data_IF_673399732409
#
_entry.id   IF_673399732409
#
_cell.length_a   1.000
_cell.length_b   1.000
_cell.length_c   1.000
_cell.angle_alpha   90.00
_cell.angle_beta   90.00
_cell.angle_gamma   90.00
#
_symmetry.space_group_name_H-M   'P 1'
#
loop_
_entity.id
_entity.type
_entity.pdbx_description
1 polymer ?
#
# COMPACT_ATOMS: atom_id res chain seq x y z
N UNK A 1 -9.64 15.27 -15.56
CA UNK A 1 -8.05 15.14 -14.94
C UNK A 1 -7.94 14.19 -13.85
N UNK A 2 -7.48 12.99 -14.77
CA UNK A 2 -7.43 11.85 -13.26
C UNK A 2 -5.66 12.40 -13.11
N UNK A 3 -5.80 12.79 -11.17
CA UNK A 3 -4.25 12.48 -11.22
C UNK A 3 -3.14 11.40 -11.11
N UNK A 4 -2.69 11.80 -12.23
CA UNK A 4 -1.40 10.24 -12.56
C UNK A 4 -0.95 9.32 -11.19
N UNK A 5 -2.00 8.50 -11.07
CA UNK A 5 -1.42 7.97 -9.66
C UNK A 5 -0.36 7.17 -9.81
N UNK A 6 0.74 7.13 -10.67
CA UNK A 6 1.93 6.34 -10.69
C UNK A 6 2.59 6.16 -9.10
N UNK A 7 2.51 4.65 -8.93
CA UNK A 7 3.01 3.74 -7.20
C UNK A 7 4.67 4.62 -7.24
N UNK A 8 4.41 5.36 -5.52
CA UNK A 8 5.76 5.22 -5.36
C UNK A 8 7.02 4.73 -5.55
N UNK A 9 6.77 3.33 -5.43
CA UNK A 9 7.70 2.35 -5.94
C UNK A 9 7.03 1.49 -7.67
N UNK A 10 7.80 1.37 -7.67
CA UNK A 10 7.87 0.53 -9.62
C UNK A 10 7.24 -0.72 -9.71
N UNK A 11 8.20 -1.38 -8.29
CA UNK A 11 7.31 -2.62 -7.76
C UNK A 11 5.73 -2.87 -7.74
N UNK A 12 5.16 -1.79 -7.45
CA UNK A 12 3.96 -1.93 -6.85
C UNK A 12 2.77 -1.81 -8.00
N UNK A 13 3.70 -1.48 -8.94
CA UNK A 13 2.49 -1.26 -10.58
C UNK A 13 1.74 -2.33 -10.56
N UNK A 14 1.75 -3.24 -10.49
CA UNK A 14 0.71 -4.54 -10.30
C UNK A 14 0.18 -4.94 -9.11
N UNK A 15 0.08 -4.20 -8.17
CA UNK A 15 -0.17 -4.21 -7.14
C UNK A 15 -1.01 -2.47 -6.56
N UNK A 16 -2.01 -2.47 -7.38
CA UNK A 16 -2.79 -1.32 -7.07
C UNK A 16 -3.00 -0.72 -5.58
N UNK A 17 -3.36 -1.94 -5.00
CA UNK A 17 -4.02 -1.56 -3.48
C UNK A 17 -3.18 -1.74 -2.53
N UNK A 18 -2.11 -2.41 -2.69
CA UNK A 18 -0.76 -2.20 -1.79
C UNK A 18 0.05 -0.46 -2.07
N UNK A 19 0.15 -0.60 -3.32
CA UNK A 19 0.33 1.17 -4.16
C UNK A 19 -0.39 2.09 -3.39
N UNK A 20 -2.06 2.36 -3.55
CA UNK A 20 -2.59 2.84 -2.34
C UNK A 20 -2.39 3.29 -0.73
N UNK A 21 -2.35 2.02 -0.02
CA UNK A 21 -1.71 1.52 1.08
C UNK A 21 -0.09 2.00 1.14
N UNK A 22 0.57 2.28 0.55
CA UNK A 22 2.10 2.66 0.52
C UNK A 22 1.76 4.12 0.68
N UNK A 23 0.81 4.48 -0.25
CA UNK A 23 0.94 5.75 -0.25
C UNK A 23 0.23 6.52 1.10
N UNK A 24 -0.88 6.18 1.53
CA UNK A 24 -1.63 6.26 2.68
C UNK A 24 -0.42 6.47 4.05
N UNK A 25 0.52 5.41 4.49
CA UNK A 25 1.33 5.40 5.07
C UNK A 25 2.23 6.93 5.06
N UNK A 26 2.71 6.89 3.69
CA UNK A 26 3.71 8.27 3.47
C UNK A 26 3.14 9.19 4.17
N UNK A 27 1.53 9.61 3.61
CA UNK A 27 1.09 10.55 3.88
C UNK A 27 0.94 10.82 5.53
N UNK A 28 0.77 9.84 6.18
CA UNK A 28 0.72 9.48 7.79
C UNK A 28 1.96 9.88 7.89
N UNK A 29 3.17 9.64 7.83
CA UNK A 29 4.60 9.95 8.20
C UNK A 29 4.43 11.22 8.08
N UNK A 30 4.27 12.11 6.80
CA UNK A 30 4.50 13.18 6.84
C UNK A 30 3.76 14.05 7.76
N UNK A 31 2.71 13.92 8.40
CA UNK A 31 1.58 14.51 8.75
C UNK A 31 1.84 14.65 10.47
N UNK A 32 2.44 13.20 10.56
CA UNK A 32 3.14 13.33 11.90
C UNK A 32 4.51 13.48 12.32
N UNK A 33 5.30 13.83 11.34
CA UNK A 33 6.56 13.95 11.41
C UNK A 33 6.65 15.32 11.90
N UNK A 34 7.73 15.49 13.31
CA UNK A 34 8.01 17.09 13.88
C UNK A 34 8.96 17.46 13.04
N UNK A 35 9.63 16.39 12.14
CA UNK A 35 10.92 17.34 11.52
C UNK A 35 10.59 17.91 9.98
N UNK A 36 10.32 19.35 10.13
CA UNK A 36 10.00 20.35 8.88
C UNK A 36 11.15 19.51 7.46
N UNK A 37 12.25 19.30 7.91
CA UNK A 37 12.96 18.86 6.74
C UNK A 37 12.57 17.60 6.09
N UNK A 38 12.14 16.57 7.02
CA UNK A 38 11.48 14.97 6.74
C UNK A 38 10.26 15.03 5.90
N UNK A 39 9.00 16.38 6.49
CA UNK A 39 7.87 16.37 6.02
C UNK A 39 7.96 17.23 4.73
N UNK A 40 8.84 17.69 4.16
CA UNK A 40 9.30 18.18 3.44
C UNK A 40 9.53 17.29 1.79
N UNK A 41 10.35 16.68 2.15
CA UNK A 41 10.69 15.35 1.37
C UNK A 41 9.95 14.29 1.53
N UNK A 42 8.60 13.92 2.09
CA UNK A 42 7.91 12.92 1.92
C UNK A 42 7.08 13.85 1.22
N UNK A 43 6.65 14.71 1.57
CA UNK A 43 5.43 15.93 0.62
C UNK A 43 5.79 15.46 -0.89
N UNK A 44 7.29 15.93 -1.20
CA UNK A 44 7.94 15.71 -2.75
C UNK A 44 7.59 14.73 -3.38
N UNK A 45 7.67 13.31 -2.28
CA UNK A 45 7.91 11.87 -3.04
C UNK A 45 5.68 11.57 -3.28
N UNK A 46 5.24 12.02 -2.12
CA UNK A 46 3.69 12.29 -2.61
C UNK A 46 3.28 13.24 -3.78
N UNK A 47 4.09 14.10 -4.37
CA UNK A 47 4.02 14.88 -5.67
C UNK A 47 4.59 14.31 -6.55
N UNK A 48 4.74 12.74 -6.09
CA UNK A 48 5.69 12.52 -7.72
C UNK A 48 6.97 13.35 -8.35
N UNK A 49 7.60 14.29 -7.47
CA UNK A 49 8.71 15.12 -7.67
C UNK A 49 9.95 14.46 -7.63
N UNK A 50 9.71 13.42 -6.46
CA UNK A 50 10.66 12.59 -6.18
C UNK A 50 10.49 11.06 -6.10
N UNK A 51 11.78 10.30 -6.28
CA UNK A 51 10.87 8.59 -5.92
C UNK A 51 11.68 8.57 -4.76
N UNK A 52 10.92 7.62 -4.43
CA UNK A 52 10.53 6.99 -2.33
C UNK A 52 11.87 6.42 -2.63
N UNK A 53 13.25 5.95 -3.61
CA UNK A 53 13.98 5.38 -3.52
C UNK A 53 15.44 6.56 -3.60
N UNK A 54 14.98 7.67 -4.32
CA UNK A 54 15.82 8.31 -4.77
C UNK A 54 16.10 9.32 -2.95
N UNK A 55 15.08 9.59 -2.39
CA UNK A 55 14.90 10.20 -1.15
C UNK A 55 15.78 9.48 0.12
N UNK A 56 15.93 7.88 -0.33
CA UNK A 56 16.54 7.24 0.79
C UNK A 56 18.31 6.99 0.40
N UNK A 57 18.35 7.19 -0.84
CA UNK A 57 19.93 7.40 -1.84
C UNK A 57 20.42 8.51 -1.59
N UNK A 58 19.96 9.63 -1.59
CA UNK A 58 20.35 11.29 -1.65
C UNK A 58 20.29 11.98 -0.27
N UNK A 59 19.54 11.41 0.99
CA UNK A 59 19.39 11.84 2.53
C UNK A 59 20.12 10.85 2.94
N UNK A 60 20.76 11.48 3.85
CA UNK A 60 21.44 11.22 5.04
C UNK A 60 20.50 10.41 6.19
N UNK A 61 19.21 10.08 5.39
CA UNK A 61 18.14 9.18 5.90
C UNK A 61 18.54 7.95 7.08
N UNK A 62 19.01 7.41 7.18
CA UNK A 62 20.36 7.01 8.74
C UNK A 62 19.56 7.78 10.01
N UNK A 63 20.67 8.72 9.63
CA UNK A 63 20.52 9.83 11.13
C UNK A 63 19.20 10.35 11.03
N UNK A 64 18.25 10.56 10.03
CA UNK A 64 17.21 11.43 10.30
C UNK A 64 16.17 10.56 11.05
N UNK A 65 16.51 9.41 10.31
CA UNK A 65 15.37 8.25 11.26
C UNK A 65 15.73 7.57 12.66
N UNK A 66 17.12 7.39 12.77
CA UNK A 66 17.92 7.14 13.85
C UNK A 66 17.10 7.28 15.44
N UNK A 67 17.06 9.14 15.26
CA UNK A 67 16.24 8.97 16.81
C UNK A 67 14.77 8.26 16.76
N UNK A 68 13.94 8.71 15.69
CA UNK A 68 12.34 7.76 15.95
C UNK A 68 12.91 6.36 16.07
N UNK A 69 13.47 6.04 15.46
CA UNK A 69 13.91 4.43 15.69
C UNK A 69 14.20 3.89 17.29
N UNK A 70 15.47 4.63 17.91
CA UNK A 70 15.84 4.56 19.04
C UNK A 70 14.59 4.88 20.19
N UNK A 71 14.12 6.15 19.37
CA UNK A 71 12.88 6.12 20.28
C UNK A 71 11.97 5.28 20.63
N UNK A 72 11.21 4.42 19.28
CA UNK A 72 10.08 3.07 19.33
C UNK A 72 11.25 2.01 20.03
N UNK A 73 12.56 1.71 19.62
CA UNK A 73 12.72 0.47 20.50
C UNK A 73 13.01 0.80 22.17
N UNK A 74 13.04 2.17 22.79
CA UNK A 74 12.86 2.16 24.06
C UNK A 74 11.75 2.15 24.64
N UNK A 75 10.99 2.60 23.98
CA UNK A 75 9.13 2.47 24.62
C UNK A 75 9.17 0.70 24.56
N UNK A 76 9.38 -0.15 23.42
CA UNK A 76 8.99 -1.40 23.19
C UNK A 76 9.93 -2.01 24.28
N UNK A 77 10.99 -1.53 25.03
CA UNK A 77 11.81 -2.50 25.87
C UNK A 77 11.40 -2.36 27.23
N UNK A 78 10.43 -0.75 27.03
CA UNK A 78 9.42 -1.27 28.83
C UNK A 78 8.19 -1.89 28.54
N UNK A 79 7.91 -2.80 27.55
CA UNK A 79 6.33 -3.22 27.12
C UNK A 79 6.83 -4.46 27.48
N UNK A 80 5.42 -5.18 28.82
CA UNK A 80 5.44 -6.21 29.01
C UNK A 80 5.53 -7.28 27.50
N UNK A 81 5.98 -8.66 27.71
CA UNK A 81 5.60 -9.22 26.23
C UNK A 81 3.95 -9.71 25.91
N UNK A 82 3.47 -9.49 26.73
CA UNK A 82 1.62 -9.41 26.60
C UNK A 82 1.29 -8.56 26.04
N UNK A 83 1.63 -7.11 26.67
CA UNK A 83 1.55 -5.61 25.64
C UNK A 83 2.09 -5.83 24.74
N UNK A 84 3.28 -6.52 24.21
CA UNK A 84 3.83 -6.66 22.92
C UNK A 84 3.28 -7.44 22.06
N UNK A 85 2.28 -8.72 22.81
CA UNK A 85 1.58 -9.14 21.79
C UNK A 85 0.41 -8.86 21.36
N UNK A 86 -0.34 -8.61 22.47
CA UNK A 86 -1.44 -7.29 22.03
C UNK A 86 -1.10 -6.10 21.29
N UNK A 87 -0.15 -5.38 20.87
CA UNK A 87 0.00 -4.22 20.33
C UNK A 87 0.32 -4.95 18.84
N UNK A 88 1.03 -6.38 18.71
CA UNK A 88 0.94 -7.13 17.59
C UNK A 88 0.08 -7.68 17.06
N UNK A 89 -1.12 -8.31 17.67
CA UNK A 89 -2.40 -8.51 17.23
C UNK A 89 -2.88 -7.36 17.16
N UNK A 90 -3.13 -6.45 17.00
CA UNK A 90 -3.87 -5.36 17.05
C UNK A 90 -3.26 -4.52 15.95
N UNK A 91 -1.80 -4.55 15.50
CA UNK A 91 -0.92 -3.91 14.53
C UNK A 91 -2.26 -4.83 13.69
N UNK A 92 -1.53 -6.15 13.41
CA UNK A 92 -2.26 -6.99 12.03
C UNK A 92 -3.67 -6.49 11.87
N UNK A 93 -4.67 -6.71 12.81
CA UNK A 93 -6.12 -6.17 12.39
C UNK A 93 -6.20 -5.37 11.71
N UNK A 94 -5.16 -3.85 12.33
CA UNK A 94 -5.99 -3.22 11.52
C UNK A 94 -5.14 -2.86 9.57
N UNK A 95 -4.08 -3.52 9.88
CA UNK A 95 -3.49 -3.37 8.31
C UNK A 95 -4.34 -4.23 7.19
N UNK A 96 -4.93 -5.50 7.82
CA UNK A 96 -5.26 -6.21 7.85
C UNK A 96 -7.11 -5.79 6.98
N UNK A 97 -7.63 -4.94 8.19
CA UNK A 97 -9.07 -4.55 7.88
C UNK A 97 -8.33 -3.74 7.33
N UNK A 98 -7.30 -2.42 6.89
CA UNK A 98 -7.35 -1.97 5.79
C UNK A 98 -7.09 -2.28 4.58
N UNK A 99 -6.39 -3.37 4.41
CA UNK A 99 -6.09 -3.72 3.01
C UNK A 99 -7.76 -4.50 2.42
N UNK A 100 -8.15 -5.42 3.38
CA UNK A 100 -9.81 -5.27 2.64
C UNK A 100 -10.33 -4.52 2.36
N UNK A 101 -10.74 -3.42 2.63
CA UNK A 101 -11.41 -2.27 2.97
C UNK A 101 -10.97 -1.63 1.36
N UNK A 102 -9.64 -1.53 0.79
CA UNK A 102 -9.19 -1.27 -0.41
C UNK A 102 -9.39 -1.63 -1.45
N UNK A 103 -9.38 -2.94 -1.38
CA UNK A 103 -9.67 -4.52 -1.86
C UNK A 103 -11.18 -4.36 -2.18
N UNK A 104 -11.94 -4.31 -1.20
CA UNK A 104 -13.48 -3.83 -1.72
C UNK A 104 -13.76 -2.76 -2.15
N UNK A 105 -13.06 -1.35 -1.94
CA UNK A 105 -13.06 -0.50 -3.09
C UNK A 105 -13.09 -0.18 -4.52
N UNK A 106 -12.60 -1.43 -4.49
CA UNK A 106 -11.63 -1.81 -5.99
C UNK A 106 -12.40 -2.98 -6.38
N UNK A 107 -13.27 -3.56 -5.87
CA UNK A 107 -14.12 -4.94 -6.29
C UNK A 107 -15.60 -4.01 -6.25
N UNK A 108 -15.71 -3.27 -6.12
CA UNK A 108 -17.40 -2.29 -6.27
C UNK A 108 -17.49 -2.38 -8.11
N UNK A 109 -18.09 -2.85 -8.70
CA UNK A 109 -18.17 -2.85 -10.06
C UNK A 109 -18.91 -1.04 -10.33
N UNK A 110 -18.71 -0.67 -11.80
CA UNK A 110 -19.35 0.63 -12.01
C UNK A 110 -20.79 -0.48 -12.37
N UNK A 111 -21.70 -0.39 -12.49
CA UNK A 111 -22.93 -0.78 -12.82
C UNK A 111 -23.36 -0.03 -14.51
N UNK A 112 -22.74 -0.59 -15.11
CA UNK A 112 -23.18 -0.62 -16.60
C UNK A 112 -23.27 -1.74 -17.23
N UNK A 113 -24.65 -1.66 -17.61
CA UNK A 113 -25.45 -2.16 -18.71
C UNK A 113 -24.71 -3.95 -19.58
N UNK A 114 -24.47 -5.14 -18.93
CA UNK A 114 -24.67 -6.01 -19.61
C UNK A 114 -25.46 -6.09 -20.64
N UNK A 115 -24.85 -5.33 -22.06
CA UNK A 115 -25.96 -5.77 -23.42
C UNK A 115 -26.26 -7.16 -23.80
N UNK A 116 -26.91 -8.13 -23.81
CA UNK A 116 -27.44 -9.33 -24.01
C UNK A 116 -26.60 -9.44 -25.76
N UNK A 117 -25.49 -10.15 -25.14
CA UNK A 117 -24.96 -10.67 -26.85
C UNK A 117 -23.57 -11.74 -26.22
N UNK A 118 -23.68 -12.40 -25.34
CA UNK A 118 -22.91 -13.69 -25.10
C UNK A 118 -23.14 -15.25 -25.11
N UNK A 119 -24.53 -15.10 -25.94
CA UNK A 119 -24.25 -16.14 -26.60
C UNK A 119 -23.83 -17.34 -27.31
N UNK A 120 -22.93 -16.73 -27.38
CA UNK A 120 -21.50 -17.07 -28.86
C UNK A 120 -21.00 -18.73 -27.93
N UNK A 121 -20.80 -18.09 -26.85
CA UNK A 121 -19.81 -19.44 -25.71
C UNK A 121 -20.50 -20.68 -25.92
N UNK A 122 -22.15 -20.67 -25.80
CA UNK A 122 -22.87 -21.89 -25.09
C UNK A 122 -23.17 -22.91 -26.32
N UNK A 123 -22.89 -22.51 -27.41
CA UNK A 123 -22.80 -23.88 -28.44
C UNK A 123 -22.07 -24.33 -29.14
N UNK A 124 -21.30 -25.40 -28.55
CA UNK A 124 -20.92 -26.70 -29.41
C UNK A 124 -19.59 -26.70 -30.39
N UNK A 125 -18.80 -26.89 -29.63
CA UNK A 125 -17.40 -28.23 -29.91
C UNK A 125 -16.67 -29.02 -28.95
N UNK A 126 -17.36 -29.76 -28.57
CA UNK A 126 -16.74 -31.00 -28.23
C UNK A 126 -15.62 -30.92 -28.89
N UNK A 127 -14.11 -31.21 -28.09
CA UNK A 127 -13.11 -31.34 -28.87
C UNK A 127 -11.86 -32.01 -28.02
N UNK A 128 -12.64 -32.76 -26.86
CA UNK A 128 -11.85 -33.70 -26.35
C UNK A 128 -11.95 -35.12 -26.70
N UNK A 129 -11.29 -35.35 -27.61
CA UNK A 129 -11.49 -36.82 -28.12
C UNK A 129 -10.61 -37.54 -27.33
N UNK A 130 -11.41 -38.02 -26.09
CA UNK A 130 -10.73 -39.57 -25.50
C UNK A 130 -11.28 -40.15 -25.98
N UNK A 131 -10.29 -41.52 -26.82
CA UNK A 131 -10.24 -42.84 -26.87
C UNK A 131 -8.95 -43.72 -27.52
N UNK A 132 -8.60 -44.31 -27.62
CA UNK A 132 -7.70 -45.51 -29.02
C UNK A 132 -6.52 -44.68 -28.78
#
# INVERSE_FOLDING_TARGET
>A
MQPNQEPLLGVLRDDPAMAAQLRKSVQMLADKSPDPAMRGLLLEVLAGQKSLRDVVTTTNFPDVFRPFAEAAVAEAAQMTDEEKEALAAEGRRRIDAEYEATLAGARRPESEEYDEDDEYFQNRGSILSSDW
#
